data_IF_104586627164
#
_entry.id   IF_104586627164
#
_cell.length_a   1.000
_cell.length_b   1.000
_cell.length_c   1.000
_cell.angle_alpha   90.00
_cell.angle_beta   90.00
_cell.angle_gamma   90.00
#
_symmetry.space_group_name_H-M   'P 1'
#
loop_
_entity.id
_entity.type
_entity.pdbx_description
1 polymer ?
#
# COMPACT_ATOMS: atom_id res chain seq x y z
N UNK A 1 13.68 17.65 -8.13
CA UNK A 1 13.70 16.16 -8.34
C UNK A 1 12.89 15.69 -7.33
N UNK A 2 11.94 14.55 -7.82
CA UNK A 2 11.19 13.98 -6.73
C UNK A 2 12.60 12.82 -6.03
N UNK A 3 12.46 13.04 -4.60
CA UNK A 3 13.25 12.38 -3.76
C UNK A 3 12.73 10.98 -3.56
N UNK A 4 12.83 9.58 -4.08
CA UNK A 4 12.10 8.40 -4.17
C UNK A 4 12.40 7.70 -2.51
N UNK A 5 11.70 6.97 -2.27
CA UNK A 5 12.36 6.36 -1.03
C UNK A 5 13.55 5.66 -1.36
N UNK A 6 14.17 5.44 0.29
CA UNK A 6 15.19 4.84 0.11
C UNK A 6 14.74 3.40 0.55
N UNK A 7 15.69 2.43 -0.16
CA UNK A 7 15.27 1.06 0.24
C UNK A 7 14.71 0.71 2.11
N UNK A 8 15.86 1.68 3.05
CA UNK A 8 14.77 1.34 4.38
C UNK A 8 13.55 1.69 4.05
N UNK A 9 13.31 2.89 3.77
CA UNK A 9 12.10 2.95 4.16
C UNK A 9 10.99 1.90 3.02
N UNK A 10 11.28 1.58 1.96
CA UNK A 10 10.78 0.47 1.49
C UNK A 10 10.61 -0.56 2.06
N UNK A 11 11.77 -0.93 2.69
CA UNK A 11 11.58 -2.30 4.15
C UNK A 11 10.56 -1.85 4.82
N UNK A 12 10.36 -0.56 4.97
CA UNK A 12 9.58 -0.51 6.56
C UNK A 12 8.13 -0.35 5.96
N UNK A 13 8.47 0.10 4.71
CA UNK A 13 6.73 0.14 4.16
C UNK A 13 6.24 -1.21 3.66
N UNK A 14 6.97 -2.45 3.23
CA UNK A 14 6.24 -3.54 3.09
C UNK A 14 6.93 -4.54 4.32
N UNK A 15 6.68 -4.06 5.50
CA UNK A 15 6.78 -5.39 6.71
C UNK A 15 5.86 -4.39 7.81
N UNK A 16 6.42 -4.38 9.08
CA UNK A 16 5.21 -4.46 10.11
C UNK A 16 5.37 -3.21 10.09
N UNK A 17 3.90 -2.41 10.24
CA UNK A 17 3.63 -1.26 10.25
C UNK A 17 3.69 -0.77 11.89
N UNK A 18 3.59 -1.36 12.61
CA UNK A 18 3.72 -1.22 13.91
C UNK A 18 4.90 -0.57 14.58
N UNK A 19 5.77 -1.65 13.58
CA UNK A 19 7.52 -1.02 13.93
C UNK A 19 8.04 -0.25 12.97
N UNK A 20 7.55 0.29 11.74
CA UNK A 20 7.97 0.96 11.08
C UNK A 20 8.10 2.36 11.02
N UNK A 21 9.47 2.87 10.97
CA UNK A 21 10.05 4.31 11.38
C UNK A 21 9.48 5.01 10.12
N UNK A 22 8.20 5.31 9.91
CA UNK A 22 8.10 6.32 8.91
C UNK A 22 6.85 7.03 9.06
N UNK A 23 6.88 8.54 8.55
CA UNK A 23 5.88 9.12 9.28
C UNK A 23 4.48 8.84 9.11
N UNK A 24 3.97 9.16 10.68
CA UNK A 24 2.95 8.63 10.47
C UNK A 24 1.49 8.69 9.79
N UNK A 25 1.42 10.18 8.91
CA UNK A 25 0.28 10.29 8.02
C UNK A 25 0.74 9.09 6.41
N UNK A 26 2.11 8.77 6.64
CA UNK A 26 2.36 7.65 6.05
C UNK A 26 1.99 6.01 5.79
N UNK A 27 1.97 5.88 7.37
CA UNK A 27 1.57 4.57 7.97
C UNK A 27 -0.23 4.97 7.62
N UNK A 28 -0.48 5.29 8.19
CA UNK A 28 -2.36 5.34 8.20
C UNK A 28 -2.35 5.21 6.69
N UNK A 29 -1.70 5.65 5.37
CA UNK A 29 -2.00 5.80 4.08
C UNK A 29 -1.92 4.39 3.77
N UNK A 30 -0.56 3.19 4.38
CA UNK A 30 -0.63 2.09 4.33
C UNK A 30 -1.14 1.39 4.67
N UNK A 31 -1.78 1.51 5.88
CA UNK A 31 -3.15 1.01 6.54
C UNK A 31 -4.09 0.67 5.72
N UNK A 32 -4.65 1.70 4.68
CA UNK A 32 -5.52 2.19 4.03
C UNK A 32 -5.41 1.03 2.50
N UNK A 33 -4.19 1.27 2.14
CA UNK A 33 -3.66 0.68 1.26
C UNK A 33 -3.82 -1.12 1.31
N UNK A 34 -3.13 -1.70 2.62
CA UNK A 34 -3.44 -2.84 3.15
C UNK A 34 -4.72 -3.27 3.35
N UNK A 35 -5.72 -2.74 3.78
CA UNK A 35 -7.47 -2.63 3.63
C UNK A 35 -8.03 -2.79 2.44
N UNK A 36 -7.95 -1.84 1.23
CA UNK A 36 -8.38 -2.12 0.48
C UNK A 36 -7.81 -3.09 -0.42
N UNK A 37 -6.26 -3.84 -0.25
CA UNK A 37 -5.54 -4.82 -0.96
C UNK A 37 -5.96 -6.21 -0.60
N UNK A 38 -6.98 -6.18 0.35
CA UNK A 38 -7.54 -7.32 0.83
C UNK A 38 -8.56 -8.58 0.33
N UNK A 39 -9.16 -9.54 0.34
CA UNK A 39 -10.07 -10.24 -0.01
C UNK A 39 -11.45 -9.49 0.24
N UNK A 40 -11.76 -8.96 1.75
CA UNK A 40 -12.80 -8.16 1.65
C UNK A 40 -12.72 -7.57 2.52
N UNK A 41 -12.33 -5.37 1.65
CA UNK A 41 -12.12 -4.53 2.18
C UNK A 41 -13.49 -3.90 2.86
N UNK A 42 -12.83 -3.42 3.87
CA UNK A 42 -13.83 -2.82 4.87
C UNK A 42 -13.29 -1.62 6.05
N UNK A 43 -13.25 -0.06 5.63
CA UNK A 43 -13.00 0.43 5.82
C UNK A 43 -13.96 0.90 7.15
N UNK A 44 -13.72 0.42 8.25
CA UNK A 44 -14.38 0.30 9.18
C UNK A 44 -13.85 1.52 10.47
N UNK A 45 -14.70 2.27 11.29
CA UNK A 45 -14.80 3.63 12.48
C UNK A 45 -13.62 3.76 12.50
N UNK A 46 -12.37 2.46 13.05
CA UNK A 46 -11.35 3.19 13.82
C UNK A 46 -9.99 2.86 12.43
N UNK A 47 -10.37 2.53 11.42
CA UNK A 47 -9.34 2.61 10.30
C UNK A 47 -9.51 4.64 10.20
N UNK A 48 -10.92 4.48 9.84
CA UNK A 48 -11.46 5.72 9.21
C UNK A 48 -10.92 6.73 10.24
N UNK A 49 -11.20 6.71 11.77
CA UNK A 49 -10.69 7.85 12.69
C UNK A 49 -9.19 8.25 12.93
N UNK A 50 -8.65 6.84 12.42
CA UNK A 50 -6.95 6.76 12.40
C UNK A 50 -6.71 8.10 11.23
N UNK A 51 -7.48 7.71 10.09
CA UNK A 51 -7.35 8.27 8.26
C UNK A 51 -7.54 9.90 8.83
N UNK A 52 -8.41 10.10 9.47
CA UNK A 52 -9.00 11.86 9.74
C UNK A 52 -7.61 12.91 10.35
N UNK A 53 -6.72 11.76 11.58
CA UNK A 53 -6.03 12.22 12.47
C UNK A 53 -5.18 13.00 11.81
N UNK A 54 -4.87 12.36 10.31
CA UNK A 54 -3.63 12.79 9.24
C UNK A 54 -4.37 13.69 7.92
N UNK A 55 -5.47 13.61 7.87
CA UNK A 55 -6.05 13.75 5.89
C UNK A 55 -7.54 14.49 5.86
N UNK A 56 -8.09 15.23 5.31
CA UNK A 56 -9.05 15.76 5.53
C UNK A 56 -10.03 15.06 4.49
N UNK A 57 -11.32 14.76 4.92
CA UNK A 57 -12.24 14.08 3.92
C UNK A 57 -11.75 14.22 2.06
N UNK A 58 -11.51 15.14 1.49
CA UNK A 58 -11.69 14.99 0.36
C UNK A 58 -9.80 14.54 0.47
N UNK A 59 -8.65 14.42 0.55
CA UNK A 59 -8.04 13.78 0.68
C UNK A 59 -8.20 12.00 0.57
N UNK A 60 -9.08 11.64 1.74
CA UNK A 60 -9.22 10.09 2.10
C UNK A 60 -9.89 9.67 0.73
N UNK A 61 -11.00 10.49 0.27
CA UNK A 61 -11.75 10.11 -1.16
C UNK A 61 -10.37 10.28 -2.31
N UNK A 62 -9.44 11.41 -2.19
CA UNK A 62 -8.55 11.03 -3.37
C UNK A 62 -7.43 9.97 -3.28
N UNK A 63 -6.95 9.48 -2.35
CA UNK A 63 -6.06 8.21 -1.57
C UNK A 63 -6.71 7.19 -1.73
N UNK A 64 -7.97 6.99 -1.47
CA UNK A 64 -9.02 5.54 -1.95
C UNK A 64 -8.68 5.43 -3.03
N UNK A 65 -9.44 6.46 -4.05
CA UNK A 65 -9.34 6.44 -5.41
C UNK A 65 -8.10 6.10 -6.15
N UNK A 66 -7.08 6.79 -5.78
CA UNK A 66 -5.71 6.36 -6.40
C UNK A 66 -5.68 4.76 -5.73
N UNK A 67 -5.70 4.13 -5.03
CA UNK A 67 -5.23 3.06 -4.76
C UNK A 67 -6.44 2.27 -5.02
N UNK A 68 -7.51 2.24 -4.86
CA UNK A 68 -8.52 1.52 -5.91
C UNK A 68 -8.28 1.19 -7.30
N UNK A 69 -7.61 2.33 -8.37
CA UNK A 69 -7.45 2.69 -9.41
C UNK A 69 -5.88 1.30 -9.23
N UNK A 70 -4.84 2.07 -8.44
CA UNK A 70 -3.70 1.07 -8.32
C UNK A 70 -4.13 -0.69 -8.67
N UNK A 71 -4.85 -1.01 -7.29
CA UNK A 71 -4.89 -2.40 -7.13
C UNK A 71 -6.09 -3.27 -8.22
N UNK A 72 -6.78 -2.27 -9.23
CA UNK A 72 -7.39 -3.01 -9.74
C UNK A 72 -6.59 -3.25 -11.03
N UNK A 73 -5.35 -2.65 -11.55
CA UNK A 73 -4.08 -2.71 -12.22
C UNK A 73 -3.57 -3.83 -11.67
N UNK A 74 -3.24 -4.17 -10.46
CA UNK A 74 -2.37 -5.57 -10.06
C UNK A 74 -3.64 -6.59 -10.45
N UNK A 75 -4.72 -6.58 -10.17
CA UNK A 75 -5.51 -7.66 -10.63
C UNK A 75 -6.20 -8.13 -11.80
N UNK A 76 -5.47 -6.87 -13.16
CA UNK A 76 -5.35 -7.27 -14.75
C UNK A 76 -4.20 -8.13 -14.44
N UNK A 77 -2.62 -7.09 -14.47
CA UNK A 77 -1.80 -7.94 -14.47
C UNK A 77 -1.70 -9.37 -13.77
N UNK A 78 -2.33 -9.51 -12.46
CA UNK A 78 -2.46 -10.73 -12.45
C UNK A 78 -3.09 -11.90 -12.99
N UNK A 79 -4.34 -11.54 -13.28
CA UNK A 79 -5.40 -12.56 -14.54
C UNK A 79 -4.88 -12.64 -15.93
N UNK A 80 -4.09 -11.80 -16.64
CA UNK A 80 -3.25 -12.28 -17.90
C UNK A 80 -2.10 -12.42 -17.59
N UNK A 81 -1.38 -12.89 -16.19
CA UNK A 81 -0.39 -13.57 -16.22
C UNK A 81 0.76 -12.89 -16.38
N UNK A 82 0.91 -11.70 -16.37
CA UNK A 82 1.87 -9.95 -17.08
C UNK A 82 2.71 -10.18 -16.06
N UNK A 83 4.07 -10.35 -16.52
CA UNK A 83 5.16 -10.72 -15.69
C UNK A 83 6.51 -10.06 -16.17
N UNK A 84 6.93 -9.47 -15.56
CA UNK A 84 8.78 -8.69 -16.37
C UNK A 84 9.34 -10.07 -16.66
N UNK A 85 10.17 -9.55 -18.03
CA UNK A 85 11.05 -10.51 -18.86
C UNK A 85 12.09 -11.55 -17.79
N UNK A 86 12.35 -10.99 -17.03
CA UNK A 86 13.56 -11.40 -16.14
C UNK A 86 12.86 -12.18 -14.84
N UNK A 87 12.19 -12.27 -14.75
CA UNK A 87 11.03 -12.39 -13.53
C UNK A 87 11.14 -14.20 -14.23
N UNK A 88 10.83 -15.05 -12.82
CA UNK A 88 11.33 -16.55 -12.42
C UNK A 88 10.46 -16.84 -10.87
N UNK A 89 10.06 -18.13 -11.26
CA UNK A 89 9.68 -18.53 -9.90
C UNK A 89 10.47 -18.79 -8.46
N UNK A 90 11.92 -18.57 -8.94
CA UNK A 90 12.69 -18.52 -8.21
C UNK A 90 13.39 -17.06 -7.41
N UNK A 91 12.56 -15.81 -8.49
CA UNK A 91 13.25 -14.65 -8.16
C UNK A 91 12.42 -13.99 -6.14
N UNK A 92 13.40 -13.87 -5.72
CA UNK A 92 12.87 -13.72 -3.93
C UNK A 92 11.84 -12.48 -4.08
N UNK A 93 11.12 -12.39 -3.46
CA UNK A 93 9.93 -11.71 -3.18
C UNK A 93 10.51 -10.49 -2.21
N UNK A 94 9.72 -9.56 -2.62
CA UNK A 94 10.94 -8.09 -1.74
C UNK A 94 10.28 -7.65 -0.76
N UNK A 95 9.42 -8.82 -0.05
CA UNK A 95 8.88 -8.93 1.75
C UNK A 95 9.74 -9.80 1.97
N UNK A 96 9.78 -9.92 3.44
CA UNK A 96 10.14 -11.40 4.01
C UNK A 96 9.06 -11.99 5.11
N UNK A 97 8.46 -13.36 4.83
CA UNK A 97 7.52 -13.86 5.85
C UNK A 97 7.96 -14.02 7.32
#
# INVERSE_FOLDING_TARGET
MRKGLTEREVQQALGDLDHAELPARTVAALRLADCLGGERPLVDDSLYSLLRQHFDEGQILELGAALTVASGWQRLIEAFGIRPDAWSEATPLPWRH
#
